data_IF_132182703425
#
_entry.id   IF_132182703425
#
_cell.length_a   1.000
_cell.length_b   1.000
_cell.length_c   1.000
_cell.angle_alpha   90.00
_cell.angle_beta   90.00
_cell.angle_gamma   90.00
#
_symmetry.space_group_name_H-M   'P 1'
#
loop_
_entity.id
_entity.type
_entity.pdbx_description
1 polymer ?
#
# COMPACT_ATOMS: atom_id res chain seq x y z
N UNK A 1 -20.67 20.41 13.61
CA UNK A 1 -20.99 19.10 13.19
C UNK A 1 -20.66 18.73 11.77
N UNK A 2 -21.49 19.76 10.81
CA UNK A 2 -21.34 19.54 9.21
C UNK A 2 -20.34 19.44 8.58
N UNK A 3 -19.57 20.55 8.67
CA UNK A 3 -18.22 20.88 8.15
C UNK A 3 -17.22 20.14 9.51
N UNK A 4 -17.59 19.15 10.54
CA UNK A 4 -16.27 18.50 10.94
C UNK A 4 -16.98 17.08 10.45
N UNK A 5 -17.74 15.89 10.58
CA UNK A 5 -18.31 15.05 9.93
C UNK A 5 -17.93 14.99 8.22
N UNK A 6 -18.00 16.38 7.67
CA UNK A 6 -17.19 16.52 5.75
C UNK A 6 -16.05 16.26 6.02
N UNK A 7 -15.48 16.74 7.24
CA UNK A 7 -14.02 16.89 6.84
C UNK A 7 -13.11 15.74 7.50
N UNK A 8 -14.40 15.18 8.12
CA UNK A 8 -13.84 13.26 8.52
C UNK A 8 -14.04 12.69 7.38
N UNK A 9 -15.06 12.75 6.62
CA UNK A 9 -15.51 11.70 5.82
C UNK A 9 -14.37 12.26 4.16
N UNK A 10 -13.88 13.22 3.91
CA UNK A 10 -12.93 13.64 3.26
C UNK A 10 -11.60 12.77 3.79
N UNK A 11 -11.22 13.16 4.70
CA UNK A 11 -10.11 12.61 5.20
C UNK A 11 -10.10 10.86 5.21
N UNK A 12 -11.16 10.55 5.36
CA UNK A 12 -11.12 8.74 4.90
C UNK A 12 -10.57 8.88 3.23
N UNK A 13 -11.54 9.52 2.34
CA UNK A 13 -11.94 9.24 1.12
C UNK A 13 -10.12 9.67 0.34
N UNK A 14 -9.51 10.35 0.86
CA UNK A 14 -8.23 11.18 0.37
C UNK A 14 -6.89 9.67 0.70
N UNK A 15 -7.24 9.26 1.32
CA UNK A 15 -6.49 7.67 1.73
C UNK A 15 -7.45 6.18 1.52
N UNK A 16 -8.31 6.15 1.52
CA UNK A 16 -8.88 4.90 1.50
C UNK A 16 -9.95 4.88 0.74
N UNK A 17 -9.27 4.40 -1.05
CA UNK A 17 -10.43 4.30 -1.94
C UNK A 17 -11.79 3.45 -2.04
N UNK A 18 -12.71 4.35 -2.47
CA UNK A 18 -14.14 2.95 -2.35
C UNK A 18 -14.52 2.01 -3.29
N UNK A 19 -12.84 1.97 -3.79
CA UNK A 19 -12.87 0.85 -4.80
C UNK A 19 -12.04 -0.46 -4.28
N UNK A 20 -11.46 0.14 -3.09
CA UNK A 20 -10.59 -1.03 -2.39
C UNK A 20 -11.10 -1.10 -0.49
N UNK A 21 -11.90 -0.15 -0.44
CA UNK A 21 -12.38 0.33 1.34
C UNK A 21 -13.56 0.51 1.17
N UNK A 22 -14.86 -0.29 0.61
CA UNK A 22 -16.19 0.07 0.44
C UNK A 22 -17.09 0.19 1.68
N UNK A 23 -16.55 -0.89 2.32
CA UNK A 23 -17.84 -0.96 3.59
C UNK A 23 -17.50 -0.50 5.05
N UNK A 24 -17.80 0.22 5.26
CA UNK A 24 -18.05 1.37 6.83
C UNK A 24 -19.11 1.09 7.33
N UNK A 25 -18.02 0.58 8.73
CA UNK A 25 -19.15 0.32 10.04
C UNK A 25 -18.56 2.03 10.66
N UNK A 26 -19.46 2.61 11.20
CA UNK A 26 -19.59 4.18 12.19
C UNK A 26 -19.99 3.97 13.38
N UNK A 27 -19.64 3.73 13.91
CA UNK A 27 -19.74 3.55 15.89
C UNK A 27 -19.91 4.72 16.51
N UNK A 28 -21.33 5.35 16.79
CA UNK A 28 -21.38 6.77 17.26
C UNK A 28 -22.05 6.36 18.56
N UNK A 29 -21.33 7.50 19.15
CA UNK A 29 -21.75 7.91 20.77
C UNK A 29 -23.01 8.79 20.52
N UNK A 30 -23.56 8.51 21.82
CA UNK A 30 -24.58 9.79 21.86
C UNK A 30 -24.57 11.26 22.44
N UNK A 31 -22.84 11.33 22.30
CA UNK A 31 -22.30 12.98 22.61
C UNK A 31 -22.13 13.80 20.69
N UNK A 32 -21.11 14.88 21.10
CA UNK A 32 -20.97 15.69 20.17
C UNK A 32 -20.44 14.69 18.62
N UNK A 33 -19.46 13.74 18.98
CA UNK A 33 -18.55 12.56 18.18
C UNK A 33 -19.27 11.86 17.32
N UNK A 34 -20.34 11.17 18.12
CA UNK A 34 -21.20 10.47 17.25
C UNK A 34 -22.41 11.43 16.60
N UNK A 35 -22.62 12.12 16.46
CA UNK A 35 -23.09 13.50 15.84
C UNK A 35 -22.45 13.39 14.57
N UNK A 36 -21.19 13.45 14.62
CA UNK A 36 -19.76 13.89 13.88
C UNK A 36 -19.54 12.33 13.15
N UNK A 37 -20.03 12.05 13.62
CA UNK A 37 -19.89 10.07 12.84
C UNK A 37 -21.17 10.04 11.94
N UNK A 38 -22.70 10.20 12.41
CA UNK A 38 -23.05 10.37 11.81
C UNK A 38 -23.37 11.48 10.01
N UNK A 39 -22.93 12.48 10.44
CA UNK A 39 -22.77 13.48 9.25
C UNK A 39 -21.78 12.55 8.96
N UNK A 40 -20.62 11.89 9.12
CA UNK A 40 -19.67 11.08 8.12
C UNK A 40 -19.65 10.05 7.33
N UNK A 41 -20.70 9.38 7.88
CA UNK A 41 -21.18 8.28 7.49
C UNK A 41 -22.30 8.28 6.19
N UNK A 42 -23.21 9.74 6.59
CA UNK A 42 -23.92 10.32 5.37
C UNK A 42 -23.15 10.98 4.42
N UNK A 43 -22.02 11.85 4.34
CA UNK A 43 -20.89 12.30 3.23
C UNK A 43 -20.12 11.07 2.79
N UNK A 44 -19.60 9.98 3.35
CA UNK A 44 -19.21 8.68 2.66
C UNK A 44 -20.16 8.36 1.85
N UNK A 45 -21.18 7.77 2.18
CA UNK A 45 -22.52 7.38 1.50
C UNK A 45 -22.44 7.95 -0.34
N UNK A 46 -22.30 9.39 -0.30
CA UNK A 46 -22.38 10.04 -1.46
C UNK A 46 -20.88 10.31 -1.81
N UNK A 47 -20.08 9.84 -1.16
CA UNK A 47 -18.62 9.48 -1.66
C UNK A 47 -17.95 7.95 -2.30
N UNK A 48 -19.40 7.15 -2.41
CA UNK A 48 -19.52 5.79 -3.05
C UNK A 48 -18.75 4.65 -1.87
N UNK A 49 -19.23 5.30 -0.90
CA UNK A 49 -18.95 3.79 0.42
C UNK A 49 -20.13 3.37 0.56
N UNK A 50 -20.10 1.92 1.24
CA UNK A 50 -21.45 1.76 1.66
C UNK A 50 -21.71 1.67 3.06
N UNK A 51 -21.56 2.90 3.73
CA UNK A 51 -22.14 3.04 5.07
C UNK A 51 -23.02 1.85 6.05
N UNK A 52 -22.66 1.34 6.89
CA UNK A 52 -23.53 0.78 7.99
C UNK A 52 -23.51 1.73 9.35
N UNK A 53 -24.58 1.83 10.24
CA UNK A 53 -24.40 2.88 11.91
C UNK A 53 -24.64 2.31 12.81
N UNK A 54 -23.87 1.79 13.68
CA UNK A 54 -24.05 1.30 15.06
C UNK A 54 -24.66 2.54 16.08
N UNK A 55 -25.48 2.94 16.47
CA UNK A 55 -25.71 4.18 17.06
C UNK A 55 -26.70 3.85 18.85
N UNK A 56 -25.98 3.03 19.23
CA UNK A 56 -26.69 2.34 20.34
C UNK A 56 -27.07 3.12 21.44
N UNK A 57 -26.81 4.01 21.68
CA UNK A 57 -27.45 5.02 22.60
C UNK A 57 -27.76 6.18 21.79
N UNK A 58 -29.03 6.63 21.45
CA UNK A 58 -29.19 7.58 20.40
C UNK A 58 -30.12 9.37 21.69
N UNK A 59 -29.59 9.81 21.16
CA UNK A 59 -29.75 11.24 22.26
C UNK A 59 -31.30 11.98 21.22
N UNK A 60 -32.12 11.79 22.62
CA UNK A 60 -33.54 12.34 22.02
C UNK A 60 -33.50 13.75 22.19
N UNK A 61 -32.61 14.39 20.90
CA UNK A 61 -32.79 16.10 21.00
C UNK A 61 -32.98 16.04 19.28
N UNK A 62 -33.92 17.03 18.80
CA UNK A 62 -34.19 17.18 17.24
C UNK A 62 -32.96 17.11 16.23
N UNK A 63 -31.69 17.94 16.73
CA UNK A 63 -30.26 17.45 15.54
C UNK A 63 -29.96 16.29 15.83
N UNK A 64 -30.11 15.42 16.69
CA UNK A 64 -29.46 13.61 16.19
C UNK A 64 -30.67 13.26 15.52
N UNK A 65 -32.15 13.17 16.14
CA UNK A 65 -32.84 12.72 15.23
C UNK A 65 -32.91 13.25 13.56
N UNK A 66 -32.73 13.96 13.61
CA UNK A 66 -32.91 15.23 11.77
C UNK A 66 -31.76 14.17 11.37
N UNK A 67 -30.30 14.14 12.10
CA UNK A 67 -29.24 13.40 11.25
C UNK A 67 -29.33 11.77 11.14
N UNK A 68 -30.51 11.15 11.96
CA UNK A 68 -30.29 9.41 11.77
C UNK A 68 -31.62 9.78 10.33
N UNK A 69 -32.49 10.75 10.42
CA UNK A 69 -33.52 10.65 9.42
C UNK A 69 -33.17 10.93 8.12
N UNK A 70 -31.78 11.42 7.99
CA UNK A 70 -30.87 11.54 6.57
C UNK A 70 -30.87 10.78 6.67
N UNK A 71 -29.75 9.42 7.47
CA UNK A 71 -29.61 8.90 7.14
C UNK A 71 -30.49 7.83 6.90
N UNK A 72 -31.23 7.19 7.34
CA UNK A 72 -32.41 6.39 6.92
C UNK A 72 -33.36 6.87 5.93
N UNK A 73 -33.00 8.28 4.95
CA UNK A 73 -34.00 8.65 3.69
C UNK A 73 -32.53 8.23 2.52
N UNK A 74 -31.45 7.80 2.87
CA UNK A 74 -30.33 7.33 2.07
C UNK A 74 -30.55 5.82 2.18
N UNK A 75 -31.54 5.05 2.85
CA UNK A 75 -31.53 3.34 2.86
C UNK A 75 -30.01 3.35 3.72
N UNK A 76 -29.46 3.54 4.63
CA UNK A 76 -28.11 3.33 5.43
C UNK A 76 -28.56 3.01 6.79
N UNK A 77 -28.34 1.12 6.71
CA UNK A 77 -28.59 0.40 7.41
C UNK A 77 -28.05 1.33 8.96
N UNK A 78 -28.46 0.86 9.62
CA UNK A 78 -28.60 0.84 11.39
C UNK A 78 -28.32 -0.62 11.82
N UNK A 79 -27.44 -0.90 12.35
CA UNK A 79 -27.26 -2.24 13.31
C UNK A 79 -27.12 -2.07 14.21
N UNK A 80 -27.74 -2.83 15.24
CA UNK A 80 -27.93 -3.06 16.88
C UNK A 80 -26.52 -3.08 17.31
N UNK A 81 -25.82 -3.61 18.53
CA UNK A 81 -25.05 -4.54 19.11
C UNK A 81 -24.75 -5.33 18.98
N UNK A 82 -26.06 -6.23 19.22
CA UNK A 82 -26.40 -7.96 19.43
C UNK A 82 -26.30 -8.33 17.58
N UNK A 83 -26.56 -7.49 16.75
CA UNK A 83 -26.48 -7.69 15.16
C UNK A 83 -25.09 -7.66 14.95
N UNK A 84 -24.17 -6.70 15.33
CA UNK A 84 -23.04 -6.88 14.69
C UNK A 84 -22.36 -8.30 14.78
N UNK A 85 -21.79 -8.56 13.61
CA UNK A 85 -20.75 -9.88 13.56
C UNK A 85 -19.62 -10.13 14.70
N UNK A 86 -19.21 -11.44 15.00
CA UNK A 86 -18.29 -11.56 15.80
C UNK A 86 -16.91 -11.07 15.35
N UNK A 87 -16.83 -11.17 14.17
CA UNK A 87 -16.06 -10.73 13.68
C UNK A 87 -15.99 -9.68 12.39
N UNK A 88 -15.67 -8.09 12.71
CA UNK A 88 -16.06 -7.25 11.91
C UNK A 88 -15.05 -7.02 10.78
N UNK A 89 -13.77 -7.86 10.45
CA UNK A 89 -12.91 -7.90 9.52
C UNK A 89 -13.33 -8.28 8.00
N UNK A 90 -14.06 -9.18 8.46
CA UNK A 90 -14.81 -10.13 6.85
C UNK A 90 -16.23 -8.97 6.57
N UNK A 91 -16.69 -8.26 7.17
CA UNK A 91 -18.04 -7.53 7.10
C UNK A 91 -17.43 -6.01 6.81
N UNK A 92 -16.68 -5.12 6.95
CA UNK A 92 -16.16 -3.96 7.16
C UNK A 92 -14.92 -3.91 6.76
N UNK A 93 -14.31 -3.12 6.11
CA UNK A 93 -13.41 -2.22 5.44
C UNK A 93 -12.83 -1.23 6.08
N UNK A 94 -13.30 -0.20 6.95
CA UNK A 94 -13.40 0.54 7.89
C UNK A 94 -14.33 0.54 8.85
N UNK A 95 -13.62 0.86 10.41
CA UNK A 95 -14.33 0.91 10.84
C UNK A 95 -14.06 2.67 11.89
N UNK A 96 -15.13 3.73 11.92
CA UNK A 96 -15.22 4.78 12.07
C UNK A 96 -15.12 4.88 13.59
N UNK A 97 -14.72 5.16 14.37
CA UNK A 97 -14.92 5.16 16.00
C UNK A 97 -15.00 6.29 16.24
N UNK A 98 -16.32 6.72 16.37
CA UNK A 98 -17.06 8.04 16.54
C UNK A 98 -17.95 8.25 18.11
N UNK A 99 -17.15 7.76 18.95
CA UNK A 99 -17.87 6.86 20.28
C UNK A 99 -17.92 7.91 21.03
N UNK A 100 -16.81 8.37 21.38
CA UNK A 100 -16.22 9.07 22.17
C UNK A 100 -15.52 10.82 22.12
N UNK A 101 -15.58 11.69 22.46
CA UNK A 101 -14.76 13.09 21.97
C UNK A 101 -14.22 13.26 23.32
N UNK A 102 -13.41 14.52 23.19
CA UNK A 102 -12.62 15.50 24.32
C UNK A 102 -13.35 15.91 25.04
N UNK A 103 -14.63 15.93 25.39
CA UNK A 103 -15.40 16.31 26.72
C UNK A 103 -15.85 15.03 27.50
N UNK A 104 -15.54 13.77 27.05
CA UNK A 104 -16.00 12.57 27.69
C UNK A 104 -14.65 12.53 28.87
N UNK A 105 -15.27 12.18 30.35
CA UNK A 105 -14.49 11.49 31.06
C UNK A 105 -15.08 10.55 32.20
N UNK A 106 -13.72 9.66 32.72
CA UNK A 106 -14.21 8.33 32.91
C UNK A 106 -13.89 7.17 32.86
N UNK A 107 -13.97 6.32 33.02
CA UNK A 107 -13.81 4.41 32.26
C UNK A 107 -15.28 4.37 31.16
N UNK A 108 -15.33 3.97 29.90
CA UNK A 108 -16.13 3.34 29.19
C UNK A 108 -17.31 2.69 29.82
N UNK A 109 -18.31 2.78 30.11
CA UNK A 109 -19.75 1.93 30.69
C UNK A 109 -20.53 1.03 29.21
N UNK A 110 -20.98 -0.07 29.74
CA UNK A 110 -21.94 -0.64 28.83
C UNK A 110 -22.73 -0.40 27.85
N UNK A 111 -23.04 -0.47 26.18
CA UNK A 111 -22.39 -1.11 25.46
C UNK A 111 -21.07 -0.84 24.99
N UNK A 112 -20.25 0.11 25.40
CA UNK A 112 -19.53 0.87 24.70
C UNK A 112 -17.90 0.53 25.02
N UNK A 113 -17.98 -0.05 26.29
CA UNK A 113 -16.33 -0.80 26.80
C UNK A 113 -16.25 -1.92 25.92
N UNK A 114 -17.66 -3.04 25.57
CA UNK A 114 -17.33 -3.88 24.27
C UNK A 114 -16.78 -3.71 22.97
N UNK A 115 -18.06 -2.36 22.80
CA UNK A 115 -17.59 -1.98 21.42
C UNK A 115 -16.28 -1.70 21.42
N UNK A 116 -15.38 -1.08 22.40
CA UNK A 116 -13.99 -0.76 22.20
C UNK A 116 -12.91 -2.04 22.21
N UNK A 117 -13.41 -2.98 23.24
CA UNK A 117 -12.55 -4.52 22.83
C UNK A 117 -13.04 -4.97 22.18
N UNK A 118 -13.99 -4.96 20.87
CA UNK A 118 -13.99 -5.13 20.12
C UNK A 118 -13.10 -4.73 18.70
N UNK A 119 -12.97 -3.32 18.93
CA UNK A 119 -12.20 -2.56 17.88
C UNK A 119 -10.44 -3.16 18.56
N UNK A 120 -10.55 -2.91 19.96
CA UNK A 120 -8.61 -3.25 20.27
C UNK A 120 -8.32 -5.14 19.91
N UNK A 121 -9.17 -6.10 19.52
CA UNK A 121 -9.07 -7.76 19.62
C UNK A 121 -8.82 -7.55 17.90
N UNK A 122 -9.49 -6.69 17.03
CA UNK A 122 -8.79 -7.47 15.77
C UNK A 122 -7.51 -6.87 15.41
N UNK A 123 -6.58 -6.04 16.16
CA UNK A 123 -5.50 -5.72 15.84
C UNK A 123 -4.49 -7.05 16.54
N UNK A 124 -5.22 -7.93 17.28
CA UNK A 124 -4.30 -9.03 17.83
C UNK A 124 -4.30 -10.25 16.91
N UNK A 125 -5.12 -10.27 15.63
CA UNK A 125 -5.13 -11.10 14.78
C UNK A 125 -4.42 -11.65 13.81
N UNK A 126 -3.50 -10.27 13.44
CA UNK A 126 -3.03 -9.81 12.18
C UNK A 126 -1.59 -10.48 11.70
N UNK A 127 -1.46 -11.39 12.50
CA UNK A 127 -0.39 -12.52 12.05
C UNK A 127 -0.64 -13.73 11.27
N UNK A 128 -1.80 -13.68 10.89
CA UNK A 128 -2.14 -14.84 9.66
C UNK A 128 -3.11 -14.06 8.51
N UNK A 129 -3.95 -13.08 8.07
CA UNK A 129 -4.69 -12.26 7.34
C UNK A 129 -4.07 -11.34 6.51
N UNK A 130 -4.31 -11.40 5.67
CA UNK A 130 -3.76 -10.16 4.26
C UNK A 130 -4.43 -8.73 4.97
N UNK A 131 -5.67 -9.09 5.28
CA UNK A 131 -6.03 -7.50 5.02
C UNK A 131 -6.83 -7.13 6.36
N UNK A 132 -6.40 -6.54 7.26
CA UNK A 132 -7.65 -5.65 8.59
C UNK A 132 -8.24 -4.64 8.32
N UNK A 133 -8.98 -4.48 8.79
CA UNK A 133 -9.90 -3.41 8.42
C UNK A 133 -9.10 -2.02 9.46
N UNK A 134 -9.40 -0.77 8.72
CA UNK A 134 -9.20 0.60 9.11
C UNK A 134 -9.53 0.85 10.23
N UNK A 135 -9.03 1.40 11.27
CA UNK A 135 -9.85 2.35 12.17
C UNK A 135 -9.24 3.76 11.73
N UNK A 136 -10.67 4.06 12.05
CA UNK A 136 -10.25 5.64 12.01
C UNK A 136 -10.78 6.69 13.37
N UNK A 137 -10.40 7.00 13.67
CA UNK A 137 -11.09 7.49 15.42
C UNK A 137 -10.95 8.87 14.86
N UNK A 138 -12.48 9.39 14.96
CA UNK A 138 -12.80 10.92 15.42
C UNK A 138 -12.56 11.95 16.08
N UNK A 139 -11.29 12.51 16.51
CA UNK A 139 -10.76 13.74 16.75
C UNK A 139 -10.02 13.10 18.52
N UNK A 140 -10.28 12.13 19.15
CA UNK A 140 -9.84 11.34 19.62
C UNK A 140 -9.81 10.23 19.79
N UNK A 141 -9.04 8.99 20.08
CA UNK A 141 -9.57 7.52 19.82
C UNK A 141 -10.25 7.28 21.13
N UNK A 142 -11.14 6.85 21.09
CA UNK A 142 -12.67 6.33 21.96
C UNK A 142 -11.77 5.42 22.89
N UNK A 143 -11.74 5.97 24.09
CA UNK A 143 -10.82 5.78 25.79
C UNK A 143 -9.98 5.93 26.18
N UNK A 144 -9.18 6.90 25.03
CA UNK A 144 -7.92 7.54 25.48
C UNK A 144 -8.04 8.67 26.52
N UNK A 145 -6.86 8.96 27.23
CA UNK A 145 -7.38 10.14 28.18
C UNK A 145 -6.81 11.51 27.48
N UNK A 146 -7.44 12.05 27.30
CA UNK A 146 -7.44 13.51 26.62
C UNK A 146 -6.06 14.54 26.20
N UNK A 147 -5.27 14.04 27.27
CA UNK A 147 -3.90 14.53 27.58
C UNK A 147 -2.93 13.41 27.32
N UNK A 148 -2.82 12.46 28.32
CA UNK A 148 -2.02 11.45 28.40
C UNK A 148 -1.88 10.23 27.14
N UNK A 149 -3.20 10.41 26.66
CA UNK A 149 -3.33 9.47 25.78
C UNK A 149 -3.75 8.42 26.13
N UNK A 150 -3.03 6.77 25.90
CA UNK A 150 -3.55 5.53 25.70
C UNK A 150 -2.79 5.44 27.24
N UNK A 151 -3.56 5.51 28.40
CA UNK A 151 -3.30 5.42 29.61
C UNK A 151 -3.43 3.53 29.74
N UNK A 152 -1.95 2.84 29.78
CA UNK A 152 -2.25 1.51 30.00
C UNK A 152 -1.57 0.69 28.61
N UNK A 153 -1.64 1.22 27.25
CA UNK A 153 -1.25 0.98 26.13
C UNK A 153 -2.26 -0.34 25.24
N UNK A 154 -3.68 -0.32 26.16
CA UNK A 154 -4.19 -1.61 25.95
C UNK A 154 -5.57 -0.75 24.87
N UNK A 155 -5.43 0.48 24.89
CA UNK A 155 -6.35 1.24 24.16
C UNK A 155 -6.67 1.38 22.56
N UNK A 156 -7.80 1.42 21.88
CA UNK A 156 -7.63 1.65 20.70
C UNK A 156 -6.98 2.06 19.84
N UNK A 157 -5.85 1.43 18.54
CA UNK A 157 -4.69 2.15 17.83
C UNK A 157 -5.11 2.23 16.77
N UNK A 158 -5.46 3.45 16.29
CA UNK A 158 -6.20 3.83 15.32
C UNK A 158 -5.29 3.99 14.14
N UNK A 159 -5.41 3.45 13.16
CA UNK A 159 -4.33 3.85 11.47
C UNK A 159 -4.74 5.00 11.32
N UNK A 160 -5.92 5.74 11.04
CA UNK A 160 -6.07 7.26 11.15
C UNK A 160 -6.61 7.61 12.33
N UNK A 161 -6.28 9.08 12.27
CA UNK A 161 -6.96 10.34 13.52
C UNK A 161 -7.12 11.23 13.23
N UNK A 162 -8.46 11.72 13.19
CA UNK A 162 -9.06 13.24 12.17
C UNK A 162 -9.31 14.13 13.81
N UNK A 163 -8.42 14.98 13.96
CA UNK A 163 -8.41 15.98 14.89
C UNK A 163 -8.83 16.84 14.70
N UNK A 164 -10.15 17.39 15.24
CA UNK A 164 -11.53 18.30 15.09
C UNK A 164 -10.35 20.17 15.16
N UNK A 165 -11.07 21.09 14.67
CA UNK A 165 -10.54 22.23 15.22
C UNK A 165 -8.84 22.39 15.78
N UNK A 166 -8.43 21.91 16.21
CA UNK A 166 -7.38 21.78 16.66
C UNK A 166 -7.08 20.17 17.49
N UNK A 167 -5.71 20.10 17.35
CA UNK A 167 -5.29 18.06 17.84
C UNK A 167 -5.35 18.24 19.26
N UNK A 168 -5.92 17.56 19.98
CA UNK A 168 -5.55 17.74 21.42
C UNK A 168 -4.04 17.19 21.93
N UNK A 169 -4.15 17.30 23.63
CA UNK A 169 -2.65 16.99 23.83
C UNK A 169 -2.26 15.26 23.52
N UNK A 170 -3.30 14.33 23.57
CA UNK A 170 -2.86 12.92 23.61
C UNK A 170 -2.58 12.25 22.22
N UNK A 171 -2.92 13.86 21.36
CA UNK A 171 -2.52 13.01 20.17
C UNK A 171 -1.06 13.13 19.56
N UNK A 172 -0.11 13.78 20.74
CA UNK A 172 1.13 13.45 20.35
C UNK A 172 1.59 11.91 20.79
N UNK A 173 0.55 11.29 21.66
CA UNK A 173 0.93 9.77 21.47
C UNK A 173 0.00 8.72 20.53
N UNK A 174 -0.08 9.63 19.38
CA UNK A 174 -1.04 8.35 18.36
C UNK A 174 0.11 8.55 17.47
N UNK A 175 0.43 7.22 16.99
CA UNK A 175 1.61 6.62 16.17
C UNK A 175 0.84 5.67 14.99
N UNK A 176 -0.43 5.98 14.45
CA UNK A 176 -0.73 5.70 13.37
C UNK A 176 -0.10 6.03 12.38
N UNK A 177 -0.08 5.54 10.95
CA UNK A 177 0.45 5.83 9.56
C UNK A 177 -0.14 7.42 9.55
N UNK A 178 -1.36 7.83 9.60
CA UNK A 178 -2.06 8.85 8.94
C UNK A 178 -3.02 9.71 10.31
N UNK A 179 -2.61 11.01 10.01
CA UNK A 179 -3.48 11.93 11.62
C UNK A 179 -3.09 13.01 10.30
N UNK A 180 -4.94 13.45 10.57
CA UNK A 180 -5.24 14.60 9.47
C UNK A 180 -6.04 15.83 10.64
N UNK A 181 -5.92 16.88 10.23
CA UNK A 181 -6.89 18.51 11.12
C UNK A 181 -7.64 18.71 9.95
N UNK A 182 -9.06 18.33 10.36
CA UNK A 182 -10.54 18.78 9.78
C UNK A 182 -11.09 19.94 10.54
N UNK A 183 -12.28 20.16 9.75
CA UNK A 183 -12.91 21.62 10.67
C UNK A 183 -12.21 22.45 9.98
N UNK A 184 -12.07 23.15 9.12
CA UNK A 184 -11.84 24.33 8.13
C UNK A 184 -13.16 25.45 8.75
N UNK A 185 -12.68 26.21 9.79
CA UNK A 185 -13.75 27.19 10.38
C UNK A 185 -13.55 27.85 11.43
N UNK A 186 -12.28 27.65 11.68
CA UNK A 186 -11.52 28.79 13.15
C UNK A 186 -11.65 30.09 12.28
N UNK A 187 -11.95 31.04 13.32
CA UNK A 187 -12.40 32.34 12.90
C UNK A 187 -10.75 32.57 13.19
N UNK A 188 -10.34 33.52 12.25
CA UNK A 188 -8.23 34.30 12.90
C UNK A 188 -8.59 34.73 14.34
N UNK A 189 -9.10 35.10 14.28
CA UNK A 189 -9.59 35.95 15.87
C UNK A 189 -9.20 35.07 16.81
N UNK A 190 -10.00 33.53 16.70
CA UNK A 190 -10.21 32.64 17.63
C UNK A 190 -8.54 31.71 17.62
N UNK A 191 -7.76 31.94 16.57
CA UNK A 191 -6.77 31.32 16.13
C UNK A 191 -5.98 32.30 17.04
N UNK A 192 -6.17 33.28 16.63
CA UNK A 192 -5.06 34.26 17.46
C UNK A 192 -5.15 34.69 19.07
N UNK A 193 -6.18 34.33 19.15
CA UNK A 193 -6.34 34.22 20.67
C UNK A 193 -5.92 33.69 21.49
N UNK A 194 -6.14 32.19 20.76
CA UNK A 194 -5.43 30.69 21.46
C UNK A 194 -4.23 30.53 20.95
N UNK A 195 -3.59 31.20 20.51
CA UNK A 195 -1.99 31.04 19.64
C UNK A 195 -2.43 29.54 19.07
N UNK A 196 -2.94 29.19 18.09
CA UNK A 196 -3.34 27.93 17.53
C UNK A 196 -2.38 28.07 16.06
N UNK A 197 -1.15 27.66 15.96
CA UNK A 197 -0.58 27.21 14.83
C UNK A 197 -0.89 26.49 14.03
N UNK A 198 -2.47 26.71 13.18
CA UNK A 198 -2.75 26.22 12.15
C UNK A 198 -2.33 26.13 11.16
N UNK A 199 -1.94 24.58 10.01
CA UNK A 199 -1.62 24.96 8.95
C UNK A 199 -2.46 25.88 7.91
N UNK A 200 -1.77 25.76 6.69
CA UNK A 200 -2.73 26.06 5.48
C UNK A 200 -3.61 24.84 4.57
N UNK A 201 -4.78 25.01 4.44
CA UNK A 201 -5.56 24.07 3.97
C UNK A 201 -5.33 24.21 2.20
N UNK A 202 -4.98 23.22 1.77
CA UNK A 202 -4.72 23.02 0.53
C UNK A 202 -6.07 23.34 -0.54
N UNK A 203 -6.36 24.24 -1.38
CA UNK A 203 -6.81 24.67 -1.93
C UNK A 203 -8.36 24.97 -1.49
N UNK A 204 -9.58 24.02 -1.98
CA UNK A 204 -10.99 23.67 -1.22
C UNK A 204 -11.23 22.68 0.06
N UNK A 205 -10.11 22.18 0.12
CA UNK A 205 -9.95 20.80 0.99
C UNK A 205 -10.90 21.31 2.49
N UNK A 206 -11.32 20.28 3.24
CA UNK A 206 -12.00 20.41 4.02
C UNK A 206 -10.93 19.92 5.56
N UNK A 207 -9.87 19.60 5.19
CA UNK A 207 -9.31 18.67 5.98
C UNK A 207 -7.43 18.35 5.65
N UNK A 208 -6.64 18.72 5.93
CA UNK A 208 -5.11 18.45 5.78
C UNK A 208 -4.48 17.61 6.84
N UNK A 209 -3.65 17.00 6.11
CA UNK A 209 -2.97 15.94 6.51
C UNK A 209 -1.67 16.52 7.26
N UNK A 210 -1.37 16.32 9.15
CA UNK A 210 -0.48 16.74 9.84
C UNK A 210 0.55 15.37 10.49
N UNK A 211 1.24 15.69 11.15
CA UNK A 211 2.20 14.58 11.83
C UNK A 211 3.53 14.75 10.74
N UNK A 212 4.30 13.56 11.04
CA UNK A 212 5.39 13.20 10.06
C UNK A 212 4.90 12.25 9.07
N UNK A 213 5.58 12.43 7.87
CA UNK A 213 4.74 11.26 6.91
C UNK A 213 5.36 10.31 7.46
N UNK A 214 3.65 9.19 6.78
CA UNK A 214 4.64 7.39 6.98
C UNK A 214 5.92 7.03 6.66
N UNK A 215 6.76 6.65 7.45
CA UNK A 215 7.85 6.00 7.60
C UNK A 215 7.61 4.69 6.87
N UNK A 216 7.66 4.46 5.26
CA UNK A 216 7.19 3.14 4.83
C UNK A 216 8.01 2.02 5.69
N UNK A 217 8.20 1.08 6.00
CA UNK A 217 8.82 0.01 6.20
C UNK A 217 8.64 -0.63 4.87
N UNK A 218 10.02 -0.22 3.76
CA UNK A 218 10.27 -1.20 3.22
C UNK A 218 10.68 -2.68 3.32
N UNK A 219 10.29 -3.19 4.25
CA UNK A 219 10.68 -4.92 4.44
C UNK A 219 9.48 -5.39 4.51
N UNK A 220 7.78 -4.78 4.34
CA UNK A 220 6.85 -4.46 4.43
C UNK A 220 6.07 -4.57 3.13
N UNK A 221 6.87 -4.30 2.14
CA UNK A 221 6.30 -3.91 0.79
C UNK A 221 6.64 -5.17 -0.24
N UNK A 222 7.32 -6.31 1.00
CA UNK A 222 7.13 -7.66 -0.03
C UNK A 222 6.24 -8.37 -0.43
N UNK A 223 6.19 -8.69 -1.39
CA UNK A 223 4.86 -9.21 -2.10
C UNK A 223 5.64 -10.87 -1.77
N UNK A 224 4.60 -12.01 -1.42
CA UNK A 224 4.68 -13.13 -1.87
C UNK A 224 4.12 -13.52 -3.27
N UNK A 225 4.90 -13.75 -4.12
CA UNK A 225 5.40 -14.29 -5.49
C UNK A 225 4.40 -15.73 -5.44
N UNK A 226 3.18 -15.74 -6.33
CA UNK A 226 2.73 -17.27 -6.10
C UNK A 226 2.76 -17.57 -7.95
N UNK A 227 4.19 -18.47 -8.03
CA UNK A 227 4.12 -18.92 -9.18
C UNK A 227 4.12 -20.58 -9.07
N UNK A 228 3.76 -21.18 -10.35
CA UNK A 228 3.19 -22.76 -10.49
C UNK A 228 5.35 -23.26 -9.87
N UNK A 229 5.39 -24.12 -9.69
CA UNK A 229 6.68 -24.74 -9.59
C UNK A 229 6.67 -24.91 -10.68
N UNK A 230 7.98 -24.77 -10.80
CA UNK A 230 8.98 -24.40 -12.28
C UNK A 230 10.04 -26.27 -12.43
N UNK A 231 9.83 -26.88 -12.91
CA UNK A 231 10.82 -27.92 -12.69
C UNK A 231 11.99 -28.34 -13.76
N UNK A 232 12.64 -29.27 -13.52
CA UNK A 232 14.26 -29.15 -14.22
C UNK A 232 13.85 -29.77 -15.96
N UNK A 233 13.00 -31.01 -15.62
CA UNK A 233 12.64 -31.26 -17.01
C UNK A 233 11.83 -30.64 -17.86
N UNK A 234 11.11 -29.14 -17.21
CA UNK A 234 10.38 -28.62 -18.14
C UNK A 234 11.35 -27.64 -19.03
N UNK A 235 12.99 -27.69 -18.45
CA UNK A 235 14.14 -26.94 -18.86
C UNK A 235 14.13 -27.40 -20.49
N UNK A 236 14.24 -26.31 -21.71
CA UNK A 236 14.80 -26.58 -22.82
C UNK A 236 16.34 -26.61 -22.63
N UNK A 237 16.60 -27.57 -23.78
CA UNK A 237 18.24 -27.86 -23.50
C UNK A 237 19.18 -26.37 -24.11
N UNK A 238 18.86 -26.13 -25.12
CA UNK A 238 19.26 -24.88 -25.71
C UNK A 238 18.23 -23.35 -25.00
N UNK A 239 19.69 -22.84 -24.25
CA UNK A 239 19.38 -21.56 -23.86
C UNK A 239 18.47 -20.48 -24.46
N UNK A 240 18.65 -20.35 -25.90
CA UNK A 240 17.66 -19.39 -26.82
C UNK A 240 16.32 -20.00 -26.74
N UNK A 241 16.64 -20.94 -27.12
CA UNK A 241 14.91 -21.66 -27.04
C UNK A 241 14.14 -21.81 -26.25
N UNK A 242 14.90 -21.83 -24.87
CA UNK A 242 14.16 -21.24 -23.31
C UNK A 242 14.12 -20.00 -22.72
N UNK A 243 15.11 -19.06 -23.76
CA UNK A 243 13.93 -17.78 -24.11
C UNK A 243 13.10 -17.44 -24.78
N UNK A 244 12.94 -18.15 -26.16
CA UNK A 244 12.25 -18.01 -26.91
C UNK A 244 10.99 -18.57 -26.32
N UNK A 245 10.58 -19.39 -26.09
CA UNK A 245 9.66 -20.14 -25.35
C UNK A 245 8.99 -19.26 -23.92
N UNK A 246 9.79 -18.19 -23.45
CA UNK A 246 9.61 -17.38 -22.05
C UNK A 246 8.77 -16.09 -22.67
N UNK A 247 9.69 -16.06 -23.78
CA UNK A 247 9.57 -14.37 -24.78
C UNK A 247 8.09 -14.45 -25.24
N UNK A 248 7.63 -15.95 -25.65
CA UNK A 248 6.71 -16.04 -26.41
C UNK A 248 5.27 -16.03 -25.10
N UNK A 249 5.07 -16.69 -24.23
CA UNK A 249 4.94 -16.47 -22.84
C UNK A 249 4.75 -15.18 -22.38
N UNK A 250 5.85 -14.41 -22.26
CA UNK A 250 5.44 -12.75 -21.67
C UNK A 250 4.80 -11.77 -22.88
N UNK A 251 4.73 -12.02 -23.98
CA UNK A 251 4.17 -11.69 -25.53
C UNK A 251 2.29 -12.61 -25.11
N UNK A 252 2.30 -13.61 -24.54
CA UNK A 252 0.50 -13.45 -24.73
C UNK A 252 -0.16 -13.56 -23.31
N UNK A 253 0.99 -13.41 -22.79
CA UNK A 253 0.04 -12.81 -21.07
C UNK A 253 0.09 -10.93 -21.20
N UNK A 254 0.42 -10.61 -22.28
CA UNK A 254 0.17 -8.94 -22.27
C UNK A 254 1.07 -8.09 -21.74
N UNK A 255 2.25 -8.95 -21.17
CA UNK A 255 2.84 -7.47 -20.49
C UNK A 255 3.13 -7.04 -21.23
N UNK A 256 3.61 -5.83 -20.32
CA UNK A 256 4.17 -3.99 -21.41
C UNK A 256 5.16 -4.41 -21.72
N UNK A 257 5.47 -4.13 -22.98
CA UNK A 257 6.87 -3.88 -22.92
C UNK A 257 8.58 -5.01 -22.72
N UNK A 258 8.11 -6.23 -23.25
CA UNK A 258 8.14 -7.36 -22.46
C UNK A 258 9.49 -7.65 -23.00
N UNK A 259 9.91 -6.59 -24.80
CA UNK A 259 11.22 -6.20 -24.94
C UNK A 259 12.02 -5.66 -24.62
N UNK A 260 11.48 -4.73 -23.18
CA UNK A 260 12.90 -3.37 -22.39
C UNK A 260 13.42 -4.83 -21.22
N UNK A 261 14.79 -4.22 -21.62
CA UNK A 261 15.67 -4.93 -20.39
C UNK A 261 16.43 -3.83 -19.84
N UNK A 262 17.29 -4.44 -19.02
CA UNK A 262 18.40 -3.45 -18.46
C UNK A 262 19.63 -3.81 -19.08
N UNK A 263 20.49 -3.13 -19.73
CA UNK A 263 21.90 -2.99 -19.81
C UNK A 263 22.53 -2.37 -19.02
N UNK A 264 23.87 -3.44 -18.42
CA UNK A 264 24.54 -3.42 -17.37
C UNK A 264 25.98 -3.72 -18.57
N UNK A 265 26.70 -2.44 -18.04
CA UNK A 265 28.53 -1.99 -18.62
C UNK A 265 29.22 -1.67 -17.56
N UNK A 266 30.57 -1.78 -17.92
CA UNK A 266 31.42 -1.37 -17.16
C UNK A 266 32.62 -0.86 -18.27
N UNK A 267 33.43 0.25 -17.90
CA UNK A 267 34.52 1.01 -18.62
C UNK A 267 35.92 0.56 -18.17
N UNK A 268 37.24 0.65 -17.86
CA UNK A 268 38.16 0.49 -17.68
C UNK A 268 38.63 0.80 -16.10
N UNK A 269 37.69 1.50 -15.46
CA UNK A 269 37.91 1.95 -13.98
C UNK A 269 36.70 0.96 -13.27
N UNK A 270 36.11 -0.20 -13.71
CA UNK A 270 35.14 -1.10 -13.46
C UNK A 270 34.21 -0.23 -12.75
N UNK A 271 33.56 0.30 -12.52
CA UNK A 271 32.16 1.28 -12.55
C UNK A 271 31.26 1.03 -13.01
N UNK A 272 30.48 -0.28 -12.56
CA UNK A 272 29.03 -0.41 -13.48
C UNK A 272 28.12 0.47 -13.63
N UNK A 273 27.83 0.22 -14.94
CA UNK A 273 26.17 1.62 -15.26
C UNK A 273 24.91 0.72 -15.55
N UNK A 274 24.35 0.88 -15.58
CA UNK A 274 22.72 -0.13 -16.04
C UNK A 274 22.12 1.16 -16.48
N UNK A 275 20.52 0.28 -17.60
CA UNK A 275 20.00 1.59 -17.94
C UNK A 275 19.13 0.16 -18.69
N UNK A 276 17.62 0.55 -18.75
CA UNK A 276 16.80 -0.20 -20.06
C UNK A 276 16.96 0.45 -21.49
N UNK A 277 17.08 -0.52 -22.19
CA UNK A 277 16.76 -0.68 -23.68
C UNK A 277 15.82 -1.62 -24.25
N UNK A 278 15.82 -1.50 -25.37
CA UNK A 278 14.48 -2.39 -26.18
C UNK A 278 15.52 -3.71 -26.92
N UNK A 279 15.25 -4.76 -26.74
CA UNK A 279 15.36 -5.99 -27.46
C UNK A 279 14.92 -5.49 -28.95
N UNK A 280 15.99 -5.99 -30.28
CA UNK A 280 15.31 -5.36 -31.57
C UNK A 280 14.86 -6.60 -31.82
N UNK A 281 15.87 -7.83 -31.74
CA UNK A 281 15.86 -9.57 -32.36
C UNK A 281 16.49 -10.12 -31.77
N UNK A 282 16.33 -11.31 -31.63
CA UNK A 282 17.34 -12.45 -31.08
C UNK A 282 17.52 -14.06 -31.84
N UNK A 283 18.51 -14.27 -32.18
CA UNK A 283 18.71 -15.78 -32.61
C UNK A 283 19.70 -16.47 -32.46
N UNK A 284 19.93 -17.71 -32.87
CA UNK A 284 21.06 -18.70 -32.31
C UNK A 284 22.36 -17.86 -32.01
N UNK A 285 22.86 -16.98 -32.57
CA UNK A 285 24.14 -16.08 -32.65
C UNK A 285 23.65 -15.16 -31.70
N UNK A 286 22.58 -15.12 -30.67
CA UNK A 286 22.81 -13.75 -29.99
C UNK A 286 21.13 -12.43 -29.66
N UNK A 287 21.64 -11.58 -28.96
CA UNK A 287 20.64 -10.71 -28.59
C UNK A 287 20.97 -9.22 -29.56
N UNK A 288 20.44 -8.92 -30.34
CA UNK A 288 20.45 -7.82 -31.10
C UNK A 288 19.65 -6.57 -29.77
N UNK A 289 19.98 -5.16 -30.10
CA UNK A 289 20.14 -3.72 -29.28
C UNK A 289 20.96 -2.47 -29.78
N UNK A 290 20.21 -1.87 -29.76
CA UNK A 290 20.53 -0.64 -30.24
C UNK A 290 21.16 0.71 -28.72
N UNK A 291 22.41 1.30 -29.21
CA UNK A 291 22.52 2.47 -28.34
C UNK A 291 23.46 3.37 -29.46
N UNK A 292 23.35 4.31 -28.69
CA UNK A 292 24.18 5.69 -29.80
C UNK A 292 25.56 5.18 -29.91
N UNK A 293 26.57 5.20 -30.15
CA UNK A 293 28.29 5.01 -30.02
C UNK A 293 28.47 5.86 -29.40
N UNK A 294 28.46 7.58 -29.21
CA UNK A 294 28.87 8.38 -28.75
C UNK A 294 28.25 8.32 -27.23
N UNK A 295 27.57 7.48 -26.77
CA UNK A 295 27.06 7.17 -25.26
C UNK A 295 28.14 6.28 -24.24
N UNK A 296 27.95 7.20 -22.62
CA UNK A 296 29.03 6.37 -22.15
C UNK A 296 28.83 4.84 -22.18
N UNK A 297 27.67 4.36 -22.63
CA UNK A 297 27.48 3.10 -22.90
C UNK A 297 28.08 2.51 -24.22
N UNK A 298 28.18 3.05 -25.11
CA UNK A 298 28.93 2.77 -26.11
C UNK A 298 30.48 3.08 -26.37
N UNK A 299 30.42 3.87 -25.13
CA UNK A 299 32.42 3.88 -25.14
C UNK A 299 33.06 2.88 -24.07
N UNK A 300 32.22 2.55 -23.00
CA UNK A 300 32.08 1.56 -22.09
C UNK A 300 32.55 0.38 -22.69
N UNK A 301 31.84 0.16 -23.48
CA UNK A 301 31.75 -1.67 -24.54
C UNK A 301 33.11 -1.26 -25.50
N UNK A 302 33.27 -0.28 -26.00
CA UNK A 302 34.75 -0.13 -27.32
C UNK A 302 35.87 -0.22 -25.85
N UNK A 303 35.84 -0.09 -24.66
CA UNK A 303 37.07 -0.25 -23.86
C UNK A 303 37.26 -1.58 -22.96
N UNK A 304 35.61 -2.15 -22.99
CA UNK A 304 35.21 -3.16 -21.62
C UNK A 304 34.50 -3.94 -22.57
N UNK A 305 34.06 -5.25 -23.69
CA UNK A 305 33.56 -5.50 -24.25
C UNK A 305 32.17 -6.36 -23.90
N UNK A 306 32.44 -6.62 -22.04
CA UNK A 306 31.96 -7.75 -21.23
C UNK A 306 30.74 -6.58 -20.85
N UNK A 307 29.60 -7.39 -21.00
CA UNK A 307 27.98 -6.74 -20.42
C UNK A 307 26.82 -7.55 -20.01
N UNK A 308 25.79 -6.93 -19.33
CA UNK A 308 25.23 -8.04 -18.94
C UNK A 308 23.72 -7.45 -19.40
N UNK A 309 22.99 -8.18 -20.04
CA UNK A 309 21.26 -7.87 -20.19
C UNK A 309 20.38 -8.56 -19.24
N UNK A 310 19.30 -7.90 -18.46
CA UNK A 310 18.38 -8.35 -17.63
C UNK A 310 17.11 -8.37 -17.83
N UNK A 311 16.46 -8.99 -18.46
CA UNK A 311 15.02 -8.62 -18.58
C UNK A 311 14.27 -9.54 -17.10
N UNK A 312 13.18 -9.11 -16.84
CA UNK A 312 12.10 -9.01 -15.83
C UNK A 312 10.59 -8.69 -15.91
N UNK A 313 10.13 -9.94 -15.55
CA UNK A 313 8.55 -10.47 -16.26
C UNK A 313 7.78 -10.32 -15.10
N UNK A 314 7.71 -9.36 -14.12
CA UNK A 314 6.88 -9.08 -12.90
C UNK A 314 5.73 -10.11 -13.40
N UNK A 315 4.41 -9.84 -14.05
CA UNK A 315 3.45 -10.43 -13.98
C UNK A 315 3.37 -12.01 -14.58
N UNK A 316 4.37 -12.82 -14.68
CA UNK A 316 5.08 -14.23 -14.93
C UNK A 316 6.21 -14.55 -13.70
N UNK A 317 6.71 -13.69 -12.55
CA UNK A 317 7.72 -13.77 -11.47
C UNK A 317 8.67 -14.82 -12.14
N UNK A 318 9.64 -13.63 -13.31
CA UNK A 318 10.79 -14.81 -13.90
C UNK A 318 11.62 -13.58 -14.64
N UNK A 319 12.66 -13.63 -14.29
CA UNK A 319 14.10 -13.26 -14.73
C UNK A 319 14.69 -13.96 -15.61
N UNK A 320 15.41 -13.17 -16.63
CA UNK A 320 16.53 -13.55 -17.49
C UNK A 320 17.73 -13.00 -17.38
N UNK A 321 18.84 -13.44 -17.20
CA UNK A 321 20.35 -13.10 -16.82
C UNK A 321 21.06 -13.27 -18.45
N UNK A 322 21.00 -12.20 -19.24
CA UNK A 322 22.62 -12.87 -20.23
C UNK A 322 23.86 -12.04 -19.97
N UNK A 323 24.73 -13.15 -19.88
CA UNK A 323 26.20 -12.53 -19.80
C UNK A 323 27.03 -12.47 -21.06
N UNK A 324 27.56 -11.49 -21.50
CA UNK A 324 28.45 -11.51 -23.30
C UNK A 324 29.38 -10.60 -23.53
N UNK A 325 30.12 -10.82 -24.52
CA UNK A 325 30.69 -10.39 -25.43
C UNK A 325 30.35 -9.28 -26.56
N UNK A 326 30.25 -7.76 -26.42
CA UNK A 326 29.25 -7.19 -27.13
C UNK A 326 30.30 -6.92 -28.58
N UNK A 327 29.87 -6.74 -29.64
CA UNK A 327 30.63 -6.93 -31.14
C UNK A 327 29.95 -5.64 -31.87
N UNK A 328 30.73 -4.59 -32.79
CA UNK A 328 29.55 -3.91 -33.58
C UNK A 328 29.08 -4.90 -34.60
N UNK A 329 28.10 -4.13 -35.36
CA UNK A 329 27.48 -4.75 -36.40
C UNK A 329 27.72 -4.09 -37.54
N UNK A 330 27.89 -3.93 -38.71
CA UNK A 330 28.54 -3.08 -40.01
C UNK A 330 27.17 -1.92 -40.26
N UNK A 331 26.33 -1.74 -39.54
CA UNK A 331 25.40 -0.47 -39.79
C UNK A 331 25.66 0.47 -38.26
N UNK A 332 25.07 1.36 -38.46
CA UNK A 332 25.48 2.67 -37.90
C UNK A 332 25.03 2.85 -36.15
N UNK A 333 24.23 1.88 -35.73
CA UNK A 333 23.57 1.75 -34.66
C UNK A 333 23.47 -0.05 -33.30
N UNK A 334 24.41 -0.79 -34.38
CA UNK A 334 23.83 -1.97 -33.31
C UNK A 334 25.25 -2.65 -32.56
N UNK A 335 25.23 -3.35 -31.43
CA UNK A 335 25.69 -4.77 -31.27
C UNK A 335 25.16 -5.77 -30.89
N UNK A 336 25.80 -6.89 -31.38
CA UNK A 336 25.30 -8.28 -31.02
C UNK A 336 26.19 -8.68 -30.05
N UNK A 337 25.69 -9.80 -29.73
CA UNK A 337 26.29 -10.69 -28.46
C UNK A 337 26.47 -12.45 -28.71
N UNK A 338 27.86 -12.16 -27.71
CA UNK A 338 28.13 -13.91 -27.86
C UNK A 338 27.26 -14.36 -27.26
N UNK A 339 26.98 -15.52 -26.62
CA UNK A 339 25.67 -15.89 -26.21
C UNK A 339 26.36 -16.70 -24.49
N UNK A 340 26.37 -16.64 -23.93
CA UNK A 340 26.61 -17.01 -22.44
C UNK A 340 25.10 -16.97 -21.46
N UNK A 341 23.63 -17.30 -21.75
CA UNK A 341 22.67 -16.96 -20.64
C UNK A 341 23.31 -17.61 -19.48
N UNK A 342 23.66 -17.02 -18.17
CA UNK A 342 24.06 -17.38 -17.04
C UNK A 342 23.08 -18.11 -16.14
N UNK A 343 22.16 -17.49 -16.24
CA UNK A 343 21.31 -17.16 -15.41
C UNK A 343 19.39 -17.42 -15.93
N UNK A 344 18.91 -17.83 -15.43
CA UNK A 344 17.28 -17.92 -15.85
C UNK A 344 16.78 -18.32 -14.40
N UNK A 345 16.44 -17.30 -13.94
CA UNK A 345 15.07 -17.45 -12.49
C UNK A 345 13.66 -17.24 -12.90
N UNK A 346 13.32 -18.19 -11.98
CA UNK A 346 11.50 -18.16 -11.45
C UNK A 346 11.62 -17.87 -9.63
N UNK A 347 10.82 -16.99 -9.57
CA UNK A 347 10.43 -16.31 -8.64
C UNK A 347 9.31 -17.18 -8.11
N UNK A 348 9.49 -18.21 -7.02
CA UNK A 348 8.40 -19.48 -6.48
C UNK A 348 8.49 -18.98 -5.26
N UNK A 349 7.70 -18.93 -4.47
CA UNK A 349 7.01 -18.26 -2.86
C UNK A 349 7.93 -19.19 -1.70
N UNK A 350 8.48 -20.51 -2.17
CA UNK A 350 9.33 -21.73 -1.75
C UNK A 350 10.20 -21.90 -2.13
N UNK A 351 11.05 -21.67 -3.05
CA UNK A 351 11.97 -21.69 -3.82
C UNK A 351 12.49 -20.54 -4.73
N UNK A 352 13.92 -20.24 -4.63
CA UNK A 352 14.57 -19.91 -6.06
C UNK A 352 15.26 -20.73 -6.71
N UNK A 353 14.40 -21.08 -7.88
CA UNK A 353 15.34 -21.91 -9.05
C UNK A 353 16.32 -20.85 -9.71
N UNK A 354 17.32 -21.19 -9.62
CA UNK A 354 18.91 -20.72 -10.65
C UNK A 354 19.00 -21.31 -11.40
N UNK A 355 18.72 -20.95 -13.25
CA UNK A 355 19.18 -22.24 -14.18
C UNK A 355 20.71 -21.56 -14.82
N UNK A 356 21.70 -22.29 -14.50
CA UNK A 356 22.69 -21.57 -15.46
C UNK A 356 23.46 -22.71 -16.36
N UNK A 357 23.52 -21.64 -17.75
CA UNK A 357 24.23 -22.71 -18.66
C UNK A 357 25.49 -22.32 -18.92
N UNK A 358 26.40 -22.84 -18.55
CA UNK A 358 27.53 -23.02 -18.70
C UNK A 358 28.40 -24.57 -19.09
N UNK A 359 29.34 -24.19 -20.14
CA UNK A 359 29.41 -25.23 -21.08
C UNK A 359 29.47 -26.55 -20.22
N UNK A 360 28.92 -27.91 -20.23
CA UNK A 360 27.79 -28.36 -20.67
C UNK A 360 26.93 -29.03 -19.81
N UNK A 361 26.70 -28.00 -18.92
CA UNK A 361 25.72 -28.60 -17.92
C UNK A 361 24.76 -27.51 -17.29
N UNK A 362 23.61 -27.78 -17.47
CA UNK A 362 22.86 -27.18 -16.81
C UNK A 362 22.98 -27.24 -15.20
N UNK A 363 23.15 -26.18 -14.25
CA UNK A 363 23.12 -26.42 -12.78
C UNK A 363 21.67 -25.84 -12.67
N UNK A 364 20.77 -26.78 -11.51
CA UNK A 364 20.15 -26.27 -10.48
C UNK A 364 20.76 -26.26 -9.41
N UNK A 365 20.37 -24.86 -8.63
CA UNK A 365 20.37 -24.44 -7.23
C UNK A 365 19.02 -24.40 -6.30
N UNK A 366 18.75 -25.40 -5.89
CA UNK A 366 17.63 -25.69 -4.68
C UNK A 366 17.99 -24.84 -3.47
N UNK A 367 17.46 -24.32 -2.70
CA UNK A 367 17.54 -23.46 -1.63
C UNK A 367 16.68 -24.05 -0.80
N UNK A 368 17.81 -25.38 -0.21
CA UNK A 368 17.12 -26.28 0.38
C UNK A 368 17.87 -25.93 1.55
N UNK A 369 17.64 -24.95 2.23
CA UNK A 369 17.50 -24.76 3.86
C UNK A 369 18.64 -23.73 4.13
N UNK A 370 18.12 -22.27 3.40
CA UNK A 370 19.11 -21.16 4.24
C UNK A 370 17.84 -19.53 4.43
N UNK A 371 17.68 -19.57 5.90
CA UNK A 371 16.92 -18.51 6.00
C UNK A 371 17.77 -16.99 6.05
N UNK A 372 18.49 -17.15 5.16
CA UNK A 372 19.91 -16.06 4.77
C UNK A 372 20.03 -16.15 3.57
N UNK A 373 19.70 -15.77 1.94
CA UNK A 373 20.20 -14.83 0.94
C UNK A 373 18.92 -13.50 1.11
N UNK A 374 19.63 -12.43 1.57
CA UNK A 374 19.39 -11.28 1.28
C UNK A 374 19.83 -10.70 0.13
N UNK A 375 19.21 -10.39 -1.12
CA UNK A 375 19.48 -9.54 -1.77
C UNK A 375 19.00 -8.63 -2.01
#
# INVERSE_FOLDING_TARGET
KELAGLSVATSIAEVYKPSEYKRVLAVCGPGNNGGDGLVAARHLHHFGYKPFVCYPKRTPKPLYSGLVTQLESLSVPFISVEDLPLDLSEEFDILLDAMFGFSYHGVPRPPFDGLIQMLVSLRNYDQTRQKSPAIVSVDIPSGWHVEEGDIGGAGIKPDMLVSLTAPKLCAKKFCGPHHFLGGRFVPPSIADKYKLNLPSYPGTSMCVRIGKPPQIDISALRENYISPEFLEEQVEADPVDQFHKWFEEALAAGLKEPNAMALSTAGRNGKPSSRIVLLKGFDKNGFVWFTNYESQKGHQLSENPHASLLFYWDGLNRQVNCVFSAYHCLKTVYFRTDLIIEVILCLCPTFLLQISFDKPVVQFWRALDLDYFIW
#
